data_IF_342729923871
#
_entry.id   IF_342729923871
#
_cell.length_a   1.000
_cell.length_b   1.000
_cell.length_c   1.000
_cell.angle_alpha   90.00
_cell.angle_beta   90.00
_cell.angle_gamma   90.00
#
_symmetry.space_group_name_H-M   'P 1'
#
loop_
_entity.id
_entity.type
_entity.pdbx_description
1 polymer ?
#
# COMPACT_ATOMS: atom_id res chain seq x y z
N UNK A 1 12.70 -19.37 19.51
CA UNK A 1 11.30 -19.54 19.77
C UNK A 1 10.99 -19.81 19.02
N UNK A 2 9.90 -20.84 18.95
CA UNK A 2 9.16 -21.29 17.94
C UNK A 2 8.28 -20.47 17.56
N UNK A 3 7.94 -19.54 16.76
CA UNK A 3 6.46 -19.28 16.50
C UNK A 3 5.37 -19.96 15.78
N UNK A 4 4.53 -20.30 17.08
CA UNK A 4 3.70 -21.43 16.75
C UNK A 4 2.36 -20.60 15.98
N UNK A 5 2.58 -19.76 15.83
CA UNK A 5 1.64 -18.43 15.24
C UNK A 5 1.45 -18.20 13.61
N UNK A 6 2.53 -19.19 12.96
CA UNK A 6 2.94 -19.05 11.67
C UNK A 6 2.12 -19.66 10.75
N UNK A 7 0.95 -21.01 11.49
CA UNK A 7 0.10 -21.55 11.26
C UNK A 7 -1.38 -21.21 10.89
N UNK A 8 -1.46 -20.05 10.66
CA UNK A 8 -3.25 -19.94 10.44
C UNK A 8 -3.80 -20.79 9.60
N UNK A 9 -5.03 -21.38 10.03
CA UNK A 9 -5.50 -22.64 9.03
C UNK A 9 -6.09 -21.71 7.38
N UNK A 10 -5.78 -20.28 7.21
CA UNK A 10 -6.12 -19.97 5.94
C UNK A 10 -4.90 -19.72 5.06
N UNK A 11 -3.88 -20.33 5.31
CA UNK A 11 -2.85 -20.28 4.68
C UNK A 11 -2.24 -21.48 4.36
N UNK A 12 -1.31 -21.81 3.49
CA UNK A 12 -1.18 -23.36 2.87
C UNK A 12 0.08 -22.78 4.34
N UNK A 13 0.67 -24.46 4.77
CA UNK A 13 1.37 -24.69 5.55
C UNK A 13 3.26 -23.72 5.34
N UNK A 14 3.83 -23.57 6.04
CA UNK A 14 5.02 -22.83 5.65
C UNK A 14 5.00 -21.21 4.96
N UNK A 15 3.61 -20.78 4.38
CA UNK A 15 3.23 -19.46 3.77
C UNK A 15 3.65 -18.60 4.38
N UNK A 16 3.37 -18.03 5.87
CA UNK A 16 3.64 -17.31 6.46
C UNK A 16 5.30 -17.27 6.77
N UNK A 17 5.87 -18.71 7.52
CA UNK A 17 7.37 -18.61 7.53
C UNK A 17 8.64 -18.10 6.23
N UNK A 18 7.94 -18.58 4.79
CA UNK A 18 8.43 -17.90 3.67
C UNK A 18 8.53 -16.67 3.42
N UNK A 19 7.31 -16.12 3.60
CA UNK A 19 6.96 -14.38 3.45
C UNK A 19 8.17 -14.20 4.42
N UNK A 20 7.65 -13.91 5.54
CA UNK A 20 8.71 -13.70 6.63
C UNK A 20 10.48 -13.91 6.74
N UNK A 21 10.46 -14.65 5.82
CA UNK A 21 12.01 -15.08 5.35
C UNK A 21 12.20 -14.16 4.13
N UNK A 22 11.32 -13.78 3.28
CA UNK A 22 11.56 -13.20 2.05
C UNK A 22 11.90 -11.31 2.87
N UNK A 23 11.13 -11.23 4.06
CA UNK A 23 11.12 -10.17 4.69
C UNK A 23 12.58 -9.63 5.01
N UNK A 24 12.99 -10.29 6.27
CA UNK A 24 14.17 -10.80 7.23
C UNK A 24 15.39 -10.86 6.02
N UNK A 25 15.43 -11.60 5.00
CA UNK A 25 16.50 -11.94 3.94
C UNK A 25 16.75 -10.81 2.71
N UNK A 26 17.47 -9.54 3.07
CA UNK A 26 18.02 -8.81 2.16
C UNK A 26 19.11 -8.61 2.68
N UNK A 27 20.34 -8.27 1.64
CA UNK A 27 21.42 -7.30 1.87
C UNK A 27 20.53 -5.50 1.21
N UNK A 28 20.22 -4.70 2.19
CA UNK A 28 20.08 -3.20 1.76
C UNK A 28 21.03 -2.60 1.08
N UNK A 29 22.58 -3.33 0.37
CA UNK A 29 22.75 -3.11 -0.61
C UNK A 29 23.18 -1.74 -1.12
N UNK A 30 23.89 -0.57 -0.64
CA UNK A 30 24.30 0.98 -0.81
C UNK A 30 24.54 1.44 -2.46
N UNK A 31 23.41 1.12 -3.00
CA UNK A 31 24.01 1.85 -4.27
C UNK A 31 23.38 3.02 -5.07
N UNK A 32 22.83 3.25 -3.77
CA UNK A 32 22.12 4.87 -3.88
C UNK A 32 23.44 6.38 -4.19
N UNK A 33 23.40 6.38 -4.82
CA UNK A 33 24.14 7.74 -5.26
C UNK A 33 24.16 8.70 -4.61
N UNK A 34 24.98 9.08 -3.50
CA UNK A 34 24.86 10.10 -2.45
C UNK A 34 25.04 11.27 -3.31
N UNK A 35 24.39 12.67 -2.95
CA UNK A 35 24.16 14.09 -3.48
C UNK A 35 25.27 14.89 -2.60
N UNK A 36 26.37 15.27 -3.06
CA UNK A 36 27.96 15.94 -2.41
C UNK A 36 26.99 17.46 -1.88
N UNK A 37 26.15 17.61 -2.56
CA UNK A 37 25.34 19.16 -2.04
C UNK A 37 24.67 19.31 -0.74
N UNK A 38 23.73 17.91 -0.79
CA UNK A 38 22.83 17.99 0.47
C UNK A 38 24.07 17.53 1.44
N UNK A 39 24.51 16.71 1.16
CA UNK A 39 26.05 16.70 1.77
C UNK A 39 26.81 17.29 3.00
N UNK A 40 27.40 18.18 2.31
CA UNK A 40 27.50 19.84 2.38
C UNK A 40 26.81 20.52 3.46
N UNK A 41 25.54 20.76 2.85
CA UNK A 41 24.38 21.58 3.51
C UNK A 41 24.06 20.80 4.55
N UNK A 42 23.63 19.39 4.96
CA UNK A 42 23.12 19.28 5.89
C UNK A 42 23.93 18.57 6.78
N UNK A 43 25.29 18.38 6.61
CA UNK A 43 26.63 18.00 7.38
C UNK A 43 26.52 18.86 7.77
N UNK A 44 26.90 20.30 7.43
CA UNK A 44 27.24 21.47 8.06
C UNK A 44 26.07 21.91 9.27
N UNK A 45 24.45 21.98 8.39
CA UNK A 45 23.46 22.38 9.42
C UNK A 45 23.00 21.52 10.83
N UNK A 46 23.49 20.82 10.92
CA UNK A 46 23.19 19.32 11.38
C UNK A 46 24.30 19.53 12.46
N UNK A 47 25.38 20.07 12.33
CA UNK A 47 26.53 20.13 13.10
C UNK A 47 27.26 19.01 12.78
N UNK A 48 27.07 17.75 12.08
CA UNK A 48 27.52 15.85 12.25
C UNK A 48 28.92 16.05 11.45
N UNK A 49 28.78 16.80 10.41
CA UNK A 49 29.84 17.08 9.20
C UNK A 49 29.46 15.96 8.15
N UNK A 50 30.29 15.77 7.14
CA UNK A 50 30.05 14.68 6.22
C UNK A 50 30.05 13.53 6.78
N UNK A 51 30.66 12.83 7.61
CA UNK A 51 30.75 11.72 7.92
C UNK A 51 29.76 10.94 8.74
N UNK A 52 28.79 12.30 9.97
CA UNK A 52 27.57 11.92 10.40
C UNK A 52 26.84 12.31 9.82
N UNK A 53 26.96 12.85 8.23
CA UNK A 53 25.47 12.65 7.13
C UNK A 53 25.82 11.64 6.74
N UNK A 54 26.90 11.02 6.34
CA UNK A 54 26.80 9.91 5.50
C UNK A 54 26.14 8.57 6.23
N UNK A 55 26.36 8.40 8.14
CA UNK A 55 25.88 7.39 9.02
C UNK A 55 24.23 7.78 8.34
N UNK A 56 23.83 8.85 8.84
CA UNK A 56 22.28 9.00 8.31
C UNK A 56 21.65 8.66 7.10
N UNK A 57 22.21 9.17 5.83
CA UNK A 57 22.22 8.62 4.48
C UNK A 57 22.19 7.82 4.04
N UNK A 58 23.13 6.83 4.70
CA UNK A 58 23.02 5.29 4.78
C UNK A 58 21.80 4.87 5.49
N UNK A 59 21.43 5.32 6.78
CA UNK A 59 20.47 4.68 7.62
C UNK A 59 19.23 5.08 6.84
N UNK A 60 19.03 6.30 6.28
CA UNK A 60 17.64 6.52 5.39
C UNK A 60 17.51 5.59 4.29
N UNK A 61 18.51 5.36 3.62
CA UNK A 61 18.48 4.49 2.16
C UNK A 61 18.27 3.22 2.46
N UNK A 62 18.10 2.39 4.16
CA UNK A 62 18.00 1.20 4.60
C UNK A 62 16.68 1.53 5.23
N UNK A 63 16.00 2.39 5.62
CA UNK A 63 14.94 2.27 6.01
C UNK A 63 13.97 2.58 4.67
N UNK A 64 14.36 3.37 3.45
CA UNK A 64 13.77 3.35 2.43
C UNK A 64 13.37 1.87 2.11
N UNK A 65 14.35 0.85 1.66
CA UNK A 65 14.25 -0.27 1.03
C UNK A 65 13.57 -1.19 1.89
N UNK A 66 13.45 -1.08 3.73
CA UNK A 66 12.82 -2.23 4.29
C UNK A 66 11.44 -1.87 4.19
N UNK A 67 10.66 -0.15 3.92
CA UNK A 67 9.78 0.25 4.12
C UNK A 67 8.90 -0.53 2.67
N UNK A 68 9.98 -0.52 1.53
CA UNK A 68 9.34 -0.76 0.50
C UNK A 68 9.57 -2.22 0.65
N UNK A 69 9.74 -3.16 0.86
CA UNK A 69 10.17 -4.72 1.44
C UNK A 69 8.47 -4.68 2.00
N UNK A 70 8.16 -4.14 3.47
CA UNK A 70 7.09 -4.25 4.10
C UNK A 70 6.02 -4.35 3.24
N UNK A 71 5.84 -3.04 2.43
CA UNK A 71 5.18 -3.09 1.68
C UNK A 71 4.45 -4.47 0.63
N UNK A 72 5.68 -4.51 0.04
CA UNK A 72 5.45 -6.03 -0.68
C UNK A 72 5.06 -7.39 -0.03
N UNK A 73 5.82 -7.12 0.72
CA UNK A 73 5.04 -8.06 2.84
C UNK A 73 3.82 -8.35 2.72
N UNK A 74 3.39 -7.11 2.97
CA UNK A 74 1.35 -7.03 3.14
C UNK A 74 0.86 -7.20 1.59
N UNK A 75 1.33 -7.06 0.43
CA UNK A 75 0.50 -7.19 -0.56
C UNK A 75 0.37 -8.70 -0.48
N UNK A 76 1.62 -9.70 -0.52
CA UNK A 76 1.91 -11.06 -0.40
C UNK A 76 0.58 -11.47 0.38
N UNK A 77 0.68 -10.84 1.81
CA UNK A 77 -0.31 -11.62 2.72
C UNK A 77 -1.74 -11.56 2.71
N UNK A 78 -2.08 -10.18 2.16
CA UNK A 78 -3.43 -9.82 1.55
C UNK A 78 -3.54 -10.54 0.31
N UNK A 79 -2.60 -11.03 -0.72
CA UNK A 79 -2.98 -11.85 -1.74
C UNK A 79 -2.82 -13.43 -1.30
N UNK A 80 -2.53 -13.96 -0.15
CA UNK A 80 -2.48 -14.71 0.58
C UNK A 80 -3.46 -15.36 1.27
N UNK A 81 -4.73 -14.61 1.04
CA UNK A 81 -6.35 -14.35 1.70
C UNK A 81 -6.98 -15.38 0.58
N UNK A 82 -8.02 -15.92 1.62
CA UNK A 82 -8.89 -16.70 0.32
C UNK A 82 -9.48 -16.02 -0.37
N UNK A 83 -9.32 -16.49 -1.64
CA UNK A 83 -10.05 -15.94 -2.71
C UNK A 83 -9.29 -14.60 -3.50
N UNK A 84 -8.10 -14.24 -2.64
CA UNK A 84 -7.36 -13.00 -2.89
C UNK A 84 -6.34 -13.39 -3.69
N UNK A 85 -5.54 -12.61 -4.39
CA UNK A 85 -4.80 -13.20 -5.11
C UNK A 85 -3.43 -12.01 -5.83
N UNK A 86 -2.30 -11.91 -5.53
CA UNK A 86 -0.96 -10.38 -5.26
C UNK A 86 -0.73 -10.64 -6.96
N UNK A 87 -1.05 -9.33 -7.56
CA UNK A 87 -0.34 -9.20 -8.34
C UNK A 87 1.53 -9.20 -8.71
N UNK A 88 1.71 -9.53 -7.15
CA UNK A 88 3.24 -9.11 -7.44
C UNK A 88 3.74 -8.39 -7.75
N UNK A 89 5.20 -7.87 -7.43
CA UNK A 89 6.22 -6.75 -7.54
C UNK A 89 6.22 -6.08 -8.88
N UNK A 90 5.82 -6.72 -10.00
CA UNK A 90 6.00 -6.31 -11.13
C UNK A 90 4.55 -6.64 -11.56
N UNK A 91 3.82 -6.43 -11.05
CA UNK A 91 1.85 -6.62 -10.92
C UNK A 91 1.28 -5.34 -12.02
N UNK A 92 0.05 -6.36 -12.73
CA UNK A 92 -0.62 -5.33 -12.89
C UNK A 92 -1.54 -4.08 -12.69
N UNK A 93 -2.30 -3.06 -12.80
CA UNK A 93 -2.26 -1.37 -12.16
C UNK A 93 -2.52 -1.55 -10.87
N UNK A 94 -2.76 -2.78 -10.37
CA UNK A 94 -3.35 -3.04 -8.77
C UNK A 94 -2.25 -4.03 -8.43
N UNK A 95 -1.99 -3.99 -6.94
CA UNK A 95 -1.57 -4.46 -5.89
C UNK A 95 -2.06 -6.16 -5.71
N UNK A 96 -3.54 -6.28 -5.53
CA UNK A 96 -3.94 -7.19 -4.99
C UNK A 96 -5.49 -7.43 -5.88
N UNK A 97 -5.96 -8.71 -6.36
CA UNK A 97 -6.94 -8.78 -6.95
C UNK A 97 -8.32 -9.87 -6.24
N UNK A 98 -9.44 -10.04 -6.33
CA UNK A 98 -10.69 -11.05 -5.46
C UNK A 98 -11.80 -11.20 -6.67
N UNK A 99 -11.56 -12.19 -7.50
CA UNK A 99 -12.25 -12.41 -8.58
C UNK A 99 -13.81 -12.81 -8.63
N UNK A 100 -13.62 -13.37 -7.35
CA UNK A 100 -15.33 -13.87 -7.03
C UNK A 100 -16.31 -12.67 -6.53
N UNK A 101 -17.59 -12.68 -5.97
CA UNK A 101 -18.07 -11.36 -5.16
C UNK A 101 -17.59 -11.11 -3.95
N UNK A 102 -17.27 -9.80 -3.59
CA UNK A 102 -16.94 -9.18 -2.06
C UNK A 102 -16.91 -8.16 -2.09
N UNK A 103 -17.29 -8.27 -0.55
CA UNK A 103 -17.97 -6.82 0.17
C UNK A 103 -19.09 -6.63 -0.04
N UNK A 104 -19.79 -5.12 0.00
CA UNK A 104 -21.38 -5.28 0.22
C UNK A 104 -22.12 -5.06 -0.94
N UNK A 105 -21.37 -4.62 -2.05
CA UNK A 105 -22.39 -4.83 -3.35
C UNK A 105 -22.38 -6.37 -4.06
N UNK A 106 -21.63 -6.95 -3.57
CA UNK A 106 -21.34 -8.26 -4.05
C UNK A 106 -20.66 -8.76 -5.58
N UNK A 107 -19.27 -7.81 -5.93
CA UNK A 107 -19.04 -7.98 -6.91
C UNK A 107 -17.60 -7.77 -6.60
N UNK A 108 -16.94 -8.70 -7.93
CA UNK A 108 -15.35 -8.51 -7.80
C UNK A 108 -14.81 -7.60 -7.44
N UNK A 109 -13.08 -8.04 -7.17
CA UNK A 109 -12.64 -6.34 -6.43
C UNK A 109 -10.94 -6.46 -7.14
N UNK A 110 -10.20 -5.48 -7.52
CA UNK A 110 -9.07 -4.97 -7.40
C UNK A 110 -8.79 -3.98 -5.79
N UNK A 111 -7.32 -4.50 -5.83
CA UNK A 111 -7.18 -3.40 -4.43
C UNK A 111 -5.55 -2.92 -5.06
N UNK A 112 -5.24 -1.40 -4.62
CA UNK A 112 -4.34 -0.98 -4.14
C UNK A 112 -3.49 -0.90 -2.78
N UNK A 113 -2.61 -1.69 -2.61
CA UNK A 113 -2.18 -1.86 -0.72
C UNK A 113 -0.96 -0.65 -0.29
N UNK A 114 -1.46 -0.08 0.91
CA UNK A 114 -0.49 1.11 1.43
C UNK A 114 -0.26 0.54 2.54
N UNK A 115 1.14 0.56 2.96
CA UNK A 115 1.48 -0.01 4.71
C UNK A 115 0.95 1.44 5.60
N UNK A 116 0.99 2.64 5.42
CA UNK A 116 0.70 3.22 6.31
C UNK A 116 0.04 4.51 5.71
N UNK A 117 -1.37 5.56 6.08
CA UNK A 117 -2.08 6.75 5.77
C UNK A 117 -0.77 7.94 5.03
N UNK A 118 -0.26 7.90 5.73
CA UNK A 118 0.65 8.69 5.03
C UNK A 118 1.73 8.71 4.00
N UNK A 119 1.44 7.39 3.29
CA UNK A 119 2.22 7.22 2.23
C UNK A 119 1.90 7.70 1.29
N UNK A 120 0.29 8.40 0.83
CA UNK A 120 0.06 9.06 0.01
C UNK A 120 0.67 10.37 0.25
N UNK A 121 0.94 11.37 -1.17
CA UNK A 121 1.19 12.44 -1.32
C UNK A 121 -0.10 13.13 -2.45
N UNK A 122 -0.23 14.02 -2.71
CA UNK A 122 -0.93 14.69 -3.28
C UNK A 122 -1.26 14.03 -4.71
N UNK A 123 0.10 13.75 -5.32
CA UNK A 123 0.45 13.08 -7.05
C UNK A 123 0.33 11.71 -7.12
N UNK A 124 0.85 11.15 -5.69
CA UNK A 124 0.22 9.69 -5.36
C UNK A 124 -1.33 9.44 -5.80
N UNK A 125 -1.88 10.07 -4.68
CA UNK A 125 -3.38 9.52 -4.66
C UNK A 125 -4.15 10.05 -6.46
N UNK A 126 -3.42 11.46 -6.89
CA UNK A 126 -4.00 11.52 -8.35
C UNK A 126 -3.81 10.54 -9.29
N UNK A 127 -2.29 9.91 -9.16
CA UNK A 127 -1.87 8.40 -10.18
C UNK A 127 -2.86 7.39 -9.91
N UNK A 128 -2.87 6.59 -8.75
CA UNK A 128 -4.15 6.13 -8.48
C UNK A 128 -5.22 6.03 -8.89
N UNK A 129 -5.46 7.15 -8.55
CA UNK A 129 -6.95 7.18 -9.35
C UNK A 129 -7.34 6.97 -10.81
N UNK A 130 -6.13 7.92 -11.48
CA UNK A 130 -5.83 7.60 -13.22
C UNK A 130 -5.57 6.23 -13.53
N UNK A 131 -5.23 5.83 -12.33
CA UNK A 131 -4.70 4.26 -12.83
C UNK A 131 -6.01 3.28 -12.96
N UNK A 132 -7.04 3.74 -11.80
CA UNK A 132 -8.10 3.15 -11.32
C UNK A 132 -9.37 3.51 -12.46
N UNK A 133 -9.26 4.72 -12.98
CA UNK A 133 -10.01 5.09 -14.20
C UNK A 133 -9.63 4.17 -15.68
N UNK A 134 -8.35 3.76 -15.53
CA UNK A 134 -7.42 3.46 -16.63
C UNK A 134 -8.40 1.66 -16.62
N UNK A 135 -8.52 1.22 -15.05
CA UNK A 135 -8.74 -0.46 -15.14
C UNK A 135 -10.06 -0.38 -15.30
N UNK A 136 -11.02 0.66 -15.21
CA UNK A 136 -12.46 0.98 -15.35
C UNK A 136 -12.95 1.02 -16.84
N UNK A 137 -11.66 1.46 -18.08
CA UNK A 137 -12.27 1.53 -19.28
C UNK A 137 -11.61 0.02 -20.00
N UNK A 138 -11.15 -0.97 -19.20
CA UNK A 138 -10.59 -2.16 -19.81
C UNK A 138 -11.70 -3.10 -19.89
N UNK A 139 -11.99 -4.01 -20.84
CA UNK A 139 -13.36 -4.62 -20.64
C UNK A 139 -13.43 -5.76 -19.29
N UNK A 140 -11.87 -6.52 -19.18
CA UNK A 140 -11.70 -7.62 -18.19
C UNK A 140 -11.43 -7.16 -16.71
N UNK A 141 -11.64 -5.58 -16.52
CA UNK A 141 -11.89 -5.23 -14.86
C UNK A 141 -13.12 -4.24 -14.80
N UNK A 142 -13.83 -4.17 -16.45
CA UNK A 142 -15.46 -3.33 -16.11
C UNK A 142 -16.41 -4.19 -15.20
N UNK A 143 -16.64 -3.18 -13.90
CA UNK A 143 -17.75 -3.54 -13.24
C UNK A 143 -17.17 -4.15 -11.95
N UNK A 144 -15.71 -4.10 -11.72
CA UNK A 144 -14.44 -4.48 -10.55
C UNK A 144 -14.70 -3.27 -9.62
N UNK A 145 -14.98 -3.72 -8.20
CA UNK A 145 -14.91 -2.40 -7.19
C UNK A 145 -13.10 -2.13 -6.81
N UNK A 146 -12.93 -1.42 -6.50
CA UNK A 146 -11.45 -0.24 -6.90
C UNK A 146 -11.42 -0.34 -5.34
N UNK A 147 -10.47 -0.99 -4.37
CA UNK A 147 -10.01 -0.33 -3.22
C UNK A 147 -8.60 0.33 -2.75
N UNK A 148 -8.31 1.01 -2.49
CA UNK A 148 -7.19 1.28 -1.56
C UNK A 148 -7.41 1.04 -0.16
N UNK A 149 -6.05 0.00 -0.10
CA UNK A 149 -6.44 -0.53 1.38
C UNK A 149 -5.18 -0.12 2.00
N UNK A 150 -5.38 0.49 3.23
CA UNK A 150 -4.40 1.27 4.50
C UNK A 150 -3.86 0.15 5.62
N UNK A 151 -3.27 -0.14 5.62
CA UNK A 151 -2.95 -1.15 6.74
C UNK A 151 -2.89 -0.25 8.30
N UNK A 152 -2.07 0.07 7.91
CA UNK A 152 -1.59 1.81 9.37
C UNK A 152 -2.54 2.97 9.02
N UNK A 153 -3.64 2.90 9.55
CA UNK A 153 -4.15 4.13 9.24
C UNK A 153 -4.18 4.85 10.39
N UNK A 154 -4.63 6.88 10.09
CA UNK A 154 -4.56 7.53 11.28
C UNK A 154 -5.65 7.31 11.66
N UNK A 155 -6.77 7.35 11.50
CA UNK A 155 -7.89 6.66 12.33
C UNK A 155 -8.80 5.65 11.36
N UNK A 156 -9.78 4.90 11.87
CA UNK A 156 -10.50 4.07 11.57
C UNK A 156 -11.71 4.92 10.49
N UNK A 157 -11.70 4.50 9.06
CA UNK A 157 -12.49 5.46 8.38
C UNK A 157 -13.31 4.64 7.51
N UNK A 158 -14.89 4.57 7.60
CA UNK A 158 -15.72 3.80 6.76
C UNK A 158 -16.59 5.11 5.80
N UNK A 159 -15.61 5.28 4.29
CA UNK A 159 -16.57 6.50 3.50
C UNK A 159 -15.70 6.19 2.17
N UNK A 160 -16.28 7.25 1.53
CA UNK A 160 -16.23 7.43 0.41
C UNK A 160 -14.22 8.61 0.52
N UNK A 161 -13.71 7.63 -0.82
CA UNK A 161 -12.49 8.28 -0.92
C UNK A 161 -12.42 8.68 -2.55
N UNK A 162 -12.18 10.82 -2.16
CA UNK A 162 -12.16 11.56 -3.59
C UNK A 162 -10.94 11.67 -3.13
N UNK A 163 -10.10 12.12 -4.33
CA UNK A 163 -9.13 12.90 -4.16
C UNK A 163 -9.49 14.07 -4.16
N UNK A 164 -9.41 15.21 -3.29
CA UNK A 164 -9.25 16.77 -3.55
C UNK A 164 -8.23 17.35 -4.09
N UNK A 165 -8.40 18.66 -4.68
CA UNK A 165 -7.50 19.16 -5.19
C UNK A 165 -6.04 19.38 -5.04
N UNK A 166 -5.61 19.04 -3.70
CA UNK A 166 -4.84 19.50 -2.74
C UNK A 166 -3.93 17.85 -2.64
N UNK A 167 -4.82 16.79 -3.17
CA UNK A 167 -4.18 15.61 -3.37
C UNK A 167 -4.46 14.79 -1.89
N UNK A 168 -4.80 15.09 -0.98
CA UNK A 168 -5.39 14.72 0.84
C UNK A 168 -6.55 14.27 0.49
N UNK A 169 -6.87 13.08 0.18
CA UNK A 169 -8.34 12.02 0.52
C UNK A 169 -8.77 13.28 1.77
N UNK A 170 -10.07 14.08 1.42
CA UNK A 170 -10.55 14.74 1.95
C UNK A 170 -12.61 14.27 1.78
N UNK A 171 -12.98 14.42 3.32
CA UNK A 171 -14.29 13.90 3.01
C UNK A 171 -14.91 15.14 2.40
N UNK A 172 -15.59 14.50 0.96
CA UNK A 172 -16.74 15.54 0.34
C UNK A 172 -18.28 15.60 1.40
N UNK A 173 -18.28 16.57 2.57
CA UNK A 173 -19.29 16.76 3.30
C UNK A 173 -20.50 16.68 2.21
N UNK A 174 -20.59 17.00 0.93
CA UNK A 174 -22.10 17.33 0.36
C UNK A 174 -21.59 17.87 -1.17
N UNK A 175 -21.33 16.31 -2.13
CA UNK A 175 -22.08 16.95 -3.09
C UNK A 175 -22.08 14.95 -3.80
N UNK A 176 -23.15 14.82 -4.70
CA UNK A 176 -23.92 13.39 -5.37
C UNK A 176 -22.23 13.15 -6.57
N UNK A 177 -21.03 12.84 -6.10
CA UNK A 177 -20.42 12.46 -7.19
C UNK A 177 -19.57 10.85 -6.52
N UNK A 178 -18.99 9.90 -6.73
CA UNK A 178 -18.40 8.75 -6.83
C UNK A 178 -17.54 8.24 -5.94
N UNK A 179 -17.30 7.30 -5.05
CA UNK A 179 -17.06 7.24 -3.42
C UNK A 179 -16.85 5.70 -3.13
N UNK A 180 -15.53 5.60 -2.84
CA UNK A 180 -15.69 4.08 -1.37
C UNK A 180 -16.30 3.78 -0.15
N UNK A 181 -16.45 2.54 -0.21
CA UNK A 181 -16.83 1.97 0.54
C UNK A 181 -16.24 0.88 1.49
N UNK A 182 -16.12 1.34 2.86
CA UNK A 182 -15.13 -0.42 3.72
C UNK A 182 -15.93 -0.67 4.27
N UNK A 183 -15.92 -2.62 4.05
CA UNK A 183 -16.52 -3.38 5.04
C UNK A 183 -15.81 -4.13 5.76
N UNK A 184 -15.59 -4.09 7.13
CA UNK A 184 -14.88 -4.57 8.18
C UNK A 184 -15.25 -6.25 8.49
N UNK A 185 -14.10 -7.17 8.58
CA UNK A 185 -14.43 -8.16 9.59
C UNK A 185 -13.53 -8.37 10.48
N UNK A 186 -13.60 -8.38 11.79
CA UNK A 186 -13.37 -8.02 13.25
C UNK A 186 -11.88 -8.24 13.29
N UNK A 187 -11.41 -6.82 14.17
CA UNK A 187 -9.93 -6.40 14.26
C UNK A 187 -8.38 -6.48 12.83
N UNK A 188 -7.99 -5.15 12.28
CA UNK A 188 -7.13 -5.06 12.59
C UNK A 188 -6.78 -4.84 10.52
N UNK A 189 -7.91 -4.71 9.88
CA UNK A 189 -8.23 -4.50 8.44
C UNK A 189 -8.86 -3.43 8.16
N UNK A 190 -8.33 -2.37 7.20
CA UNK A 190 -9.51 -1.40 6.74
C UNK A 190 -9.73 -0.99 5.19
N UNK A 191 -10.43 -1.11 4.48
CA UNK A 191 -10.39 -0.90 3.07
C UNK A 191 -10.68 -0.19 2.17
N UNK A 192 -10.78 0.89 1.67
CA UNK A 192 -11.63 2.16 1.23
C UNK A 192 -11.58 1.63 -0.55
N UNK A 193 -13.26 1.67 -0.67
CA UNK A 193 -13.38 1.81 -1.92
C UNK A 193 -13.34 2.61 -2.85
N UNK A 194 -13.88 2.38 -4.72
CA UNK A 194 -14.63 4.10 -5.36
C UNK A 194 -15.60 3.62 -5.63
N UNK A 195 -16.73 4.88 -5.65
CA UNK A 195 -18.27 4.40 -6.37
C UNK A 195 -17.85 5.25 -7.55
N UNK A 196 -19.38 4.32 -8.29
CA UNK A 196 -19.53 5.21 -9.47
C UNK A 196 -21.18 5.61 -9.29
N UNK A 197 -20.87 6.81 -9.42
CA UNK A 197 -21.76 7.66 -9.70
C UNK A 197 -22.27 7.76 -11.18
N UNK A 198 -23.75 7.24 -11.22
CA UNK A 198 -24.16 7.54 -12.67
C UNK A 198 -23.84 9.09 -13.30
#
# INVERSE_FOLDING_TARGET
MSYDYLDLPFFEPGFLQRQIDNLLNFNPGNKEIKDPFSALVEGYSSGDGYAGWLGKENQRAFNKTLTNRLGAFHQEIIGGLPGWESSGRNGEAFDVIHREPFGPRKRPVVGEVKAKYNTMNSSSAANLFQNFQALHKQSAYKGYDKYLIQIIQKRPYHGVWTPNKLGFGEVDSGHRRTGAICVEHRRTWSICRLHDGI
#
